data_IF_452833747561
#
_entry.id   IF_452833747561
#
_cell.length_a   1.000
_cell.length_b   1.000
_cell.length_c   1.000
_cell.angle_alpha   90.00
_cell.angle_beta   90.00
_cell.angle_gamma   90.00
#
_symmetry.space_group_name_H-M   'P 1'
#
loop_
_entity.id
_entity.type
_entity.pdbx_description
1 polymer ?
#
# COMPACT_ATOMS: atom_id res chain seq x y z
N UNK A 1 -30.87 13.07 0.57
CA UNK A 1 -31.13 13.24 -0.66
C UNK A 1 -30.89 12.49 -1.61
N UNK A 2 -31.38 12.13 -2.91
CA UNK A 2 -31.44 11.03 -4.17
C UNK A 2 -30.59 12.39 -5.24
N UNK A 3 -30.02 11.45 -6.04
CA UNK A 3 -29.17 11.92 -6.62
C UNK A 3 -29.43 11.16 -8.22
N UNK A 4 -29.19 12.11 -9.11
CA UNK A 4 -30.23 11.18 -10.58
C UNK A 4 -28.99 11.56 -10.99
N UNK A 5 -28.77 9.87 -12.29
CA UNK A 5 -27.49 9.98 -13.11
C UNK A 5 -27.92 10.31 -14.54
N UNK A 6 -26.38 10.99 -14.82
CA UNK A 6 -26.59 11.86 -16.30
C UNK A 6 -25.80 10.80 -16.78
N UNK A 7 -26.52 10.08 -18.14
CA UNK A 7 -26.12 9.25 -19.06
C UNK A 7 -25.01 10.37 -19.32
N UNK A 8 -23.65 9.77 -19.84
CA UNK A 8 -22.78 9.83 -21.03
C UNK A 8 -23.04 9.63 -21.94
N UNK A 9 -23.12 10.61 -23.52
CA UNK A 9 -23.14 9.95 -24.88
C UNK A 9 -22.00 9.51 -25.33
N UNK A 10 -22.26 8.58 -26.02
CA UNK A 10 -20.46 7.90 -27.12
C UNK A 10 -19.91 8.85 -27.98
N UNK A 11 -18.97 9.43 -27.82
CA UNK A 11 -18.31 9.87 -29.32
C UNK A 11 -17.51 8.72 -29.76
N UNK A 12 -17.36 8.67 -30.60
CA UNK A 12 -17.02 7.82 -31.54
C UNK A 12 -15.18 8.78 -32.21
N UNK A 13 -13.82 7.82 -32.31
CA UNK A 13 -13.11 8.17 -32.74
C UNK A 13 -12.93 8.25 -34.85
N UNK A 14 -13.43 9.12 -35.57
CA UNK A 14 -13.05 9.34 -36.69
C UNK A 14 -11.49 9.02 -37.09
N UNK A 15 -11.20 7.95 -37.88
CA UNK A 15 -9.83 8.11 -38.48
C UNK A 15 -9.90 9.10 -39.78
N UNK A 16 -8.68 9.46 -39.92
CA UNK A 16 -8.13 10.33 -41.26
C UNK A 16 -6.76 9.77 -41.48
N UNK A 17 -6.05 9.35 -41.85
CA UNK A 17 -4.34 8.93 -42.28
C UNK A 17 -3.93 10.50 -43.23
N UNK A 18 -2.93 9.56 -43.73
CA UNK A 18 -1.74 10.22 -44.50
C UNK A 18 -0.82 10.87 -43.96
N UNK A 19 0.73 11.48 -44.50
CA UNK A 19 1.70 10.84 -45.33
C UNK A 19 3.13 10.82 -44.84
N UNK A 20 3.89 9.68 -45.17
CA UNK A 20 5.26 9.64 -44.93
C UNK A 20 5.59 10.73 -46.19
N UNK A 21 6.36 11.29 -45.79
CA UNK A 21 8.13 11.46 -47.01
C UNK A 21 9.47 11.98 -45.88
N UNK A 22 10.53 11.10 -46.50
CA UNK A 22 11.32 11.15 -45.94
C UNK A 22 12.30 12.12 -45.85
N UNK A 23 13.12 12.43 -45.16
CA UNK A 23 14.39 12.83 -45.55
C UNK A 23 15.72 12.31 -44.17
N UNK A 24 16.98 11.66 -44.71
CA UNK A 24 17.61 11.51 -44.16
C UNK A 24 18.84 12.74 -43.95
N UNK A 25 19.75 11.96 -42.71
CA UNK A 25 21.79 13.00 -42.40
C UNK A 25 21.18 14.18 -42.05
N UNK A 26 21.96 14.52 -40.89
CA UNK A 26 23.20 14.92 -40.83
C UNK A 26 23.85 14.60 -39.11
N UNK A 27 24.75 13.55 -38.96
CA UNK A 27 25.75 13.86 -37.60
C UNK A 27 27.03 14.71 -37.74
N UNK A 28 27.34 14.95 -36.41
CA UNK A 28 27.72 15.77 -35.86
C UNK A 28 28.19 17.17 -35.71
N UNK A 29 28.63 18.03 -35.03
CA UNK A 29 29.27 18.80 -34.24
C UNK A 29 29.31 19.59 -33.12
N UNK A 30 29.99 19.30 -32.08
CA UNK A 30 30.45 20.56 -31.23
C UNK A 30 30.40 20.80 -29.79
N UNK A 31 31.62 20.27 -29.20
CA UNK A 31 31.93 20.17 -27.97
C UNK A 31 32.63 21.27 -27.83
N UNK A 32 32.45 21.76 -26.14
CA UNK A 32 33.19 23.10 -25.33
C UNK A 32 32.01 24.26 -25.12
N UNK A 33 32.05 24.26 -23.94
CA UNK A 33 32.25 25.53 -22.75
C UNK A 33 32.26 24.92 -21.15
N UNK A 34 33.19 24.80 -20.68
CA UNK A 34 33.61 24.83 -19.65
C UNK A 34 34.76 25.88 -19.42
N UNK A 35 34.79 27.15 -18.92
CA UNK A 35 35.69 27.55 -18.42
C UNK A 35 35.28 29.30 -17.90
N UNK A 36 34.43 29.48 -16.28
CA UNK A 36 35.12 30.89 -16.04
C UNK A 36 33.86 30.60 -14.71
N UNK A 37 35.09 30.23 -13.22
CA UNK A 37 34.78 30.34 -12.14
C UNK A 37 35.83 29.90 -11.11
N UNK A 38 36.95 30.65 -10.63
CA UNK A 38 38.27 31.05 -9.58
C UNK A 38 37.90 32.24 -9.13
N UNK A 39 38.14 32.19 -8.09
CA UNK A 39 38.70 33.34 -6.95
C UNK A 39 38.21 34.85 -7.14
N UNK A 40 37.18 34.74 -5.90
CA UNK A 40 37.54 35.70 -4.76
C UNK A 40 36.98 35.29 -3.23
N UNK A 41 37.42 35.27 -2.75
CA UNK A 41 37.35 34.98 -1.37
C UNK A 41 37.43 36.09 -0.78
N UNK A 42 36.64 36.39 0.70
CA UNK A 42 36.51 37.26 1.83
C UNK A 42 35.57 38.59 1.53
N UNK A 43 34.71 38.98 2.10
CA UNK A 43 34.01 40.03 2.68
C UNK A 43 33.22 39.75 3.52
N UNK A 44 32.80 39.67 4.48
CA UNK A 44 31.72 40.28 5.57
C UNK A 44 30.60 40.09 5.86
N UNK A 45 30.22 39.45 6.79
CA UNK A 45 28.90 38.95 7.23
C UNK A 45 27.74 40.37 7.68
N UNK A 46 26.54 40.28 6.61
CA UNK A 46 25.66 41.27 7.87
C UNK A 46 24.72 40.26 8.61
N UNK A 47 24.03 40.41 9.60
CA UNK A 47 22.86 39.97 10.42
C UNK A 47 21.70 39.67 9.68
N UNK A 48 21.13 39.31 9.84
CA UNK A 48 19.57 39.38 9.38
C UNK A 48 18.87 38.41 8.61
N UNK A 49 18.73 37.19 9.58
CA UNK A 49 17.66 36.06 9.38
C UNK A 49 16.21 37.08 9.54
N UNK A 50 15.48 36.85 8.19
CA UNK A 50 14.14 37.58 8.15
C UNK A 50 12.94 35.94 8.70
N UNK A 51 13.35 36.00 10.40
CA UNK A 51 11.85 35.24 10.44
C UNK A 51 11.07 34.95 9.98
N UNK A 52 11.05 34.10 9.35
CA UNK A 52 10.40 32.61 8.62
C UNK A 52 8.91 33.12 9.14
N UNK A 53 8.22 34.28 9.10
CA UNK A 53 6.38 33.62 9.47
C UNK A 53 5.76 32.31 9.41
N UNK A 54 5.42 31.68 10.37
CA UNK A 54 5.05 30.47 10.47
C UNK A 54 3.59 30.67 9.84
N UNK A 55 3.23 30.15 8.25
CA UNK A 55 2.00 30.51 8.06
C UNK A 55 0.67 30.27 8.71
N UNK A 56 0.13 30.92 9.44
CA UNK A 56 -1.56 30.74 10.20
C UNK A 56 -1.88 29.02 9.71
N UNK A 57 -2.07 28.27 10.32
CA UNK A 57 -3.18 27.21 10.10
C UNK A 57 -3.84 27.81 9.41
N UNK A 58 -4.32 27.57 7.86
CA UNK A 58 -5.73 27.65 7.04
C UNK A 58 -6.51 26.65 7.65
N UNK A 59 -7.45 26.60 8.20
CA UNK A 59 -8.66 25.60 7.96
C UNK A 59 -8.69 24.84 7.02
N UNK A 60 -8.28 23.91 6.74
CA UNK A 60 -8.29 23.18 5.29
C UNK A 60 -9.64 23.02 6.02
N UNK A 61 -11.31 23.03 4.60
CA UNK A 61 -12.12 22.23 5.25
C UNK A 61 -12.32 20.72 4.50
N UNK A 62 -11.17 20.17 4.40
CA UNK A 62 -10.77 18.55 3.65
C UNK A 62 -10.55 18.10 4.79
N UNK A 63 -11.08 16.62 5.33
CA UNK A 63 -10.65 15.67 5.85
C UNK A 63 -10.12 14.13 5.33
N UNK A 64 -8.50 14.09 5.22
CA UNK A 64 -8.41 12.94 5.09
C UNK A 64 -8.31 11.39 5.52
N UNK A 65 -8.61 10.46 5.06
CA UNK A 65 -7.78 9.12 5.79
C UNK A 65 -7.30 8.46 4.66
N UNK A 66 -5.87 8.76 5.45
CA UNK A 66 -4.87 7.57 4.51
C UNK A 66 -4.58 6.14 4.94
N UNK A 67 -4.95 5.64 3.99
CA UNK A 67 -5.48 4.07 3.89
C UNK A 67 -4.39 3.42 3.81
N UNK A 68 -2.82 3.87 3.48
CA UNK A 68 -1.87 3.24 3.30
C UNK A 68 -0.17 4.11 4.06
N UNK A 69 -0.80 3.88 5.23
CA UNK A 69 0.23 4.71 5.73
C UNK A 69 1.59 3.57 6.40
N UNK A 70 2.86 3.87 5.95
CA UNK A 70 3.49 2.98 6.68
C UNK A 70 4.83 3.48 7.50
N UNK A 71 4.07 4.04 8.66
CA UNK A 71 4.91 4.74 9.28
C UNK A 71 5.45 3.81 10.84
N UNK A 72 5.09 2.72 10.37
CA UNK A 72 6.07 1.78 11.34
C UNK A 72 7.29 1.65 11.21
N UNK A 73 7.80 2.16 9.93
CA UNK A 73 9.17 1.67 9.37
C UNK A 73 10.20 2.69 10.13
N UNK A 74 10.91 2.16 10.52
CA UNK A 74 12.13 2.91 11.39
C UNK A 74 12.97 4.15 10.67
N UNK A 75 12.39 4.88 9.47
CA UNK A 75 13.05 6.04 8.97
C UNK A 75 11.95 7.33 9.69
N UNK A 76 10.88 6.65 10.11
CA UNK A 76 10.07 7.99 11.07
C UNK A 76 10.35 8.13 12.51
N UNK A 77 10.98 6.99 12.62
CA UNK A 77 11.63 7.08 14.12
C UNK A 77 13.67 7.54 14.04
N UNK A 78 13.86 8.28 12.54
CA UNK A 78 15.26 8.61 12.54
C UNK A 78 15.97 7.44 11.89
N UNK A 79 15.78 6.50 12.21
CA UNK A 79 17.00 5.49 11.96
C UNK A 79 16.61 4.87 10.44
N UNK A 80 18.21 4.54 9.48
CA UNK A 80 17.86 4.68 8.00
C UNK A 80 18.69 3.99 8.15
N UNK A 81 19.06 2.51 7.91
CA UNK A 81 19.86 1.42 7.43
C UNK A 81 20.77 0.86 8.84
N UNK A 82 19.71 0.90 10.29
CA UNK A 82 20.38 0.34 11.08
C UNK A 82 21.23 1.60 11.99
N UNK A 83 20.80 3.12 11.69
CA UNK A 83 21.77 4.04 12.07
C UNK A 83 20.70 5.09 12.11
N UNK A 84 20.82 5.46 13.89
CA UNK A 84 20.60 6.92 13.90
C UNK A 84 21.13 8.46 12.84
N UNK A 85 20.28 8.81 12.07
CA UNK A 85 20.65 10.00 11.46
C UNK A 85 20.21 11.03 12.32
N UNK A 86 18.82 11.42 12.88
CA UNK A 86 18.23 12.20 13.37
C UNK A 86 17.10 11.86 14.92
N UNK A 87 17.11 12.56 15.87
CA UNK A 87 16.44 12.53 16.65
C UNK A 87 14.50 11.59 16.51
N UNK A 88 13.90 11.11 17.26
CA UNK A 88 12.71 10.69 17.24
C UNK A 88 11.90 11.75 16.92
N UNK A 89 11.30 12.09 15.54
CA UNK A 89 10.13 13.24 15.48
C UNK A 89 8.88 12.71 14.74
N UNK A 90 8.42 11.16 15.09
CA UNK A 90 7.18 10.98 15.16
C UNK A 90 5.88 11.88 15.82
N UNK A 91 6.09 12.12 16.57
CA UNK A 91 5.16 13.30 16.90
C UNK A 91 4.74 14.57 15.98
N UNK A 92 5.74 14.94 15.11
CA UNK A 92 6.43 15.88 15.04
C UNK A 92 5.53 15.44 13.40
N UNK A 93 5.68 14.15 12.65
CA UNK A 93 4.50 13.89 11.58
C UNK A 93 3.68 14.03 12.04
N UNK A 94 2.59 13.32 12.99
CA UNK A 94 1.49 13.36 12.88
C UNK A 94 0.79 14.66 13.27
N UNK A 95 1.54 15.65 14.16
CA UNK A 95 1.43 17.24 14.12
C UNK A 95 1.41 17.41 12.69
N UNK A 96 1.81 17.56 11.91
CA UNK A 96 2.05 17.60 10.36
C UNK A 96 1.42 17.20 9.64
N UNK A 97 0.53 16.36 9.73
CA UNK A 97 -0.59 15.20 9.41
C UNK A 97 -1.72 15.48 9.39
N UNK A 98 -2.38 16.06 10.51
CA UNK A 98 -3.20 16.86 11.14
C UNK A 98 -3.07 17.95 11.05
N UNK A 99 -2.49 19.07 10.92
CA UNK A 99 -2.14 19.81 10.66
C UNK A 99 -2.77 20.40 8.82
N UNK A 100 -2.38 19.45 7.95
CA UNK A 100 -3.05 19.60 6.87
C UNK A 100 -4.01 18.14 6.54
N UNK A 101 -5.07 18.49 7.38
CA UNK A 101 -6.19 17.72 7.65
C UNK A 101 -6.52 16.47 7.54
N UNK A 102 -5.48 15.27 7.55
CA UNK A 102 -5.45 13.91 7.61
C UNK A 102 -5.84 13.80 9.58
N UNK A 103 -7.07 12.86 9.38
CA UNK A 103 -7.50 12.90 10.69
C UNK A 103 -7.72 11.27 10.82
N UNK A 104 -6.93 10.38 10.26
CA UNK A 104 -6.85 9.29 10.36
C UNK A 104 -5.64 8.57 9.50
N UNK A 105 -5.18 7.70 9.62
CA UNK A 105 -4.01 6.90 8.92
C UNK A 105 -4.04 5.27 9.66
N UNK A 106 -4.30 4.58 8.39
CA UNK A 106 -3.99 2.69 8.76
C UNK A 106 -2.39 2.63 8.18
N UNK A 107 -2.06 2.00 9.25
CA UNK A 107 -1.02 1.31 8.72
C UNK A 107 -1.18 0.06 9.04
N UNK A 108 0.21 -0.35 7.70
CA UNK A 108 0.32 -1.30 6.86
C UNK A 108 1.23 -2.39 7.32
N UNK A 109 0.31 -3.73 7.89
CA UNK A 109 1.28 -4.98 8.53
C UNK A 109 1.30 -5.48 7.18
N UNK A 110 2.83 -5.92 7.21
CA UNK A 110 3.46 -6.46 5.74
C UNK A 110 3.31 -8.33 6.02
N UNK A 111 3.56 -8.46 7.26
CA UNK A 111 4.22 -9.87 7.69
C UNK A 111 3.46 -9.54 9.48
N UNK A 112 3.55 -11.32 10.24
CA UNK A 112 3.07 -10.76 11.84
C UNK A 112 3.93 -10.23 12.66
N UNK A 113 5.48 -10.06 12.45
CA UNK A 113 5.89 -9.28 13.52
C UNK A 113 5.39 -7.22 12.96
N UNK A 114 5.31 -7.45 11.86
CA UNK A 114 5.23 -5.96 11.02
C UNK A 114 3.33 -5.31 12.05
N UNK A 115 2.71 -6.55 11.49
CA UNK A 115 1.68 -6.61 11.83
C UNK A 115 0.96 -6.36 13.58
N UNK A 116 2.19 -6.87 14.79
CA UNK A 116 2.13 -6.65 15.98
C UNK A 116 2.57 -5.37 16.19
N UNK A 117 4.01 -4.71 15.54
CA UNK A 117 4.41 -3.58 15.78
C UNK A 117 3.49 -2.62 15.41
N UNK A 118 2.62 -2.51 14.18
CA UNK A 118 1.90 -1.76 13.68
C UNK A 118 1.03 -1.51 14.64
N UNK A 119 -0.05 -2.65 14.81
CA UNK A 119 -0.93 -2.95 15.90
C UNK A 119 -0.76 -2.19 17.29
N UNK A 120 -0.01 -2.30 18.05
CA UNK A 120 0.50 -1.60 19.08
C UNK A 120 1.32 -0.57 19.01
N UNK A 121 1.36 0.29 17.80
CA UNK A 121 1.79 1.48 17.67
C UNK A 121 0.20 2.31 17.54
N UNK A 122 -0.78 1.55 16.80
CA UNK A 122 -2.04 1.82 16.69
C UNK A 122 -2.88 2.04 17.98
N UNK A 123 -2.56 1.01 18.71
CA UNK A 123 -3.34 1.05 20.41
C UNK A 123 -2.77 2.34 20.92
N UNK A 124 -1.40 2.91 21.06
CA UNK A 124 -0.73 4.20 21.35
C UNK A 124 -1.38 5.32 20.84
N UNK A 125 -2.24 5.61 19.74
CA UNK A 125 -2.67 6.94 18.97
C UNK A 125 -3.90 6.54 18.91
N UNK A 126 -5.05 7.44 18.70
CA UNK A 126 -6.04 7.62 18.82
C UNK A 126 -6.91 7.54 16.75
N UNK A 127 -6.09 8.50 16.20
CA UNK A 127 -5.96 8.61 15.04
C UNK A 127 -5.71 6.95 13.89
N UNK A 128 -4.92 6.33 14.68
CA UNK A 128 -3.89 5.27 14.02
C UNK A 128 -5.02 3.74 14.39
N UNK A 129 -4.98 3.30 12.80
CA UNK A 129 -5.16 1.49 12.69
C UNK A 129 -4.35 1.00 12.50
N UNK A 130 -4.48 -0.34 12.23
CA UNK A 130 -3.81 -1.01 11.72
C UNK A 130 -4.51 -2.53 10.70
N UNK A 131 -3.89 -3.19 9.67
CA UNK A 131 -4.01 -4.17 9.26
C UNK A 131 -2.75 -5.17 9.32
N UNK A 132 -3.49 -6.45 9.56
CA UNK A 132 -2.55 -7.87 9.80
C UNK A 132 -2.89 -8.58 8.62
N UNK A 133 -2.03 -8.51 8.43
CA UNK A 133 -2.02 -9.79 7.03
C UNK A 133 -0.05 -9.97 6.77
N UNK A 134 -0.10 -10.45 5.63
CA UNK A 134 1.27 -11.44 5.23
C UNK A 134 1.64 -10.99 3.23
N UNK A 135 2.57 -9.96 3.36
CA UNK A 135 2.76 -9.09 2.29
C UNK A 135 3.51 -10.72 1.06
N UNK A 136 3.19 -10.40 -0.27
CA UNK A 136 3.59 -11.53 -1.00
C UNK A 136 4.78 -11.58 -1.15
N UNK A 137 6.04 -10.61 -0.98
CA UNK A 137 7.31 -10.70 -0.97
C UNK A 137 7.67 -11.20 0.41
N UNK A 138 6.26 -11.32 1.68
CA UNK A 138 6.95 -11.97 2.93
C UNK A 138 6.60 -13.48 3.21
N UNK A 139 5.78 -13.77 1.77
CA UNK A 139 5.07 -15.07 2.46
C UNK A 139 5.73 -16.28 2.06
N UNK A 140 7.12 -16.20 2.09
CA UNK A 140 7.58 -17.49 2.66
C UNK A 140 8.12 -17.54 4.37
N UNK A 141 7.70 -16.42 4.93
CA UNK A 141 7.23 -16.71 6.18
C UNK A 141 6.32 -17.88 6.64
N UNK A 142 5.52 -18.08 5.95
CA UNK A 142 4.36 -19.30 6.49
C UNK A 142 5.51 -20.28 6.31
N UNK A 143 6.32 -20.77 5.99
CA UNK A 143 7.34 -21.90 5.91
C UNK A 143 8.37 -21.92 7.15
N UNK A 144 9.02 -20.25 7.69
CA UNK A 144 10.15 -19.79 8.36
C UNK A 144 10.61 -20.69 9.16
N UNK A 145 9.25 -21.54 10.18
CA UNK A 145 9.39 -22.29 11.04
C UNK A 145 9.91 -23.90 10.86
N UNK A 146 9.66 -24.10 9.48
CA UNK A 146 9.69 -25.74 9.42
C UNK A 146 11.33 -25.95 9.36
N UNK A 147 11.37 -27.15 9.92
CA UNK A 147 12.47 -27.91 10.25
C UNK A 147 13.31 -28.98 8.88
N UNK A 148 12.17 -28.94 8.21
CA UNK A 148 12.49 -29.85 6.83
C UNK A 148 11.57 -29.34 6.01
N UNK A 149 11.92 -29.86 4.64
CA UNK A 149 11.33 -29.58 3.54
C UNK A 149 10.23 -30.83 3.44
N UNK A 150 9.64 -31.36 4.35
CA UNK A 150 9.00 -32.14 4.57
C UNK A 150 7.89 -32.00 3.97
N UNK A 151 6.36 -32.36 2.67
CA UNK A 151 5.56 -31.33 3.10
C UNK A 151 4.53 -31.17 4.56
N UNK A 152 4.39 -32.33 5.13
CA UNK A 152 4.21 -32.27 6.48
C UNK A 152 4.68 -31.13 6.93
N UNK A 153 6.01 -30.88 7.75
CA UNK A 153 6.82 -30.28 8.55
C UNK A 153 6.57 -28.75 7.56
N UNK A 154 5.82 -28.12 6.47
CA UNK A 154 5.86 -26.93 5.63
C UNK A 154 4.43 -26.52 6.35
N UNK A 155 3.40 -27.35 5.94
CA UNK A 155 2.03 -27.43 6.13
C UNK A 155 1.77 -27.04 7.82
N UNK A 156 2.69 -27.80 8.45
CA UNK A 156 2.43 -27.51 9.87
C UNK A 156 3.16 -26.08 9.99
N UNK A 157 4.33 -25.36 9.77
CA UNK A 157 4.61 -24.30 9.83
C UNK A 157 3.62 -23.37 9.35
N UNK A 158 3.44 -23.46 8.36
CA UNK A 158 2.37 -22.42 7.62
C UNK A 158 0.98 -22.34 8.44
N UNK A 159 0.36 -23.15 9.23
CA UNK A 159 -0.64 -23.29 10.09
C UNK A 159 -0.56 -22.52 11.44
N UNK A 160 1.25 -22.95 11.54
CA UNK A 160 1.46 -21.92 12.92
C UNK A 160 1.23 -20.74 12.53
N UNK A 161 1.80 -19.72 11.56
CA UNK A 161 1.78 -19.02 10.95
C UNK A 161 0.56 -18.13 10.62
N UNK A 162 -0.37 -18.77 10.12
CA UNK A 162 -1.78 -18.45 10.01
C UNK A 162 -2.61 -18.19 11.01
N UNK A 163 -2.46 -19.42 11.77
CA UNK A 163 -3.08 -19.35 13.42
C UNK A 163 -2.41 -17.98 14.33
N UNK A 164 -1.41 -17.69 14.26
CA UNK A 164 -0.90 -16.54 14.92
C UNK A 164 -0.98 -14.79 14.55
N UNK A 165 -1.77 -15.08 12.76
CA UNK A 165 -2.15 -14.38 12.37
C UNK A 165 -3.62 -13.91 12.92
N UNK A 166 -4.16 -15.19 12.69
CA UNK A 166 -5.78 -15.01 12.97
C UNK A 166 -6.28 -14.43 14.84
N UNK A 167 -4.95 -15.13 15.76
CA UNK A 167 -4.96 -14.53 17.11
C UNK A 167 -4.91 -13.05 17.29
N UNK A 168 -3.91 -12.65 16.58
CA UNK A 168 -3.42 -10.99 16.42
C UNK A 168 -4.53 -10.28 16.39
N UNK A 169 -5.70 -10.54 15.00
CA UNK A 169 -6.79 -10.35 14.86
C UNK A 169 -7.90 -10.41 16.07
N UNK A 170 -8.10 -11.98 16.14
CA UNK A 170 -9.25 -11.69 17.35
C UNK A 170 -8.69 -11.24 18.90
N UNK A 171 -7.46 -11.16 19.07
CA UNK A 171 -6.91 -10.66 20.98
C UNK A 171 -7.55 -8.71 20.22
N UNK A 172 -7.31 -8.30 19.32
CA UNK A 172 -7.69 -6.70 18.87
C UNK A 172 -8.97 -6.68 19.08
N UNK A 173 -9.76 -7.53 18.06
CA UNK A 173 -11.25 -7.38 17.82
C UNK A 173 -11.89 -7.94 19.31
N UNK A 174 -10.91 -8.56 20.38
CA UNK A 174 -11.33 -8.76 21.73
C UNK A 174 -11.36 -7.36 22.56
N UNK A 175 -10.76 -6.40 21.99
CA UNK A 175 -10.19 -5.74 23.61
C UNK A 175 -11.28 -4.38 23.74
N UNK A 176 -12.30 -4.36 23.27
CA UNK A 176 -12.99 -3.70 23.06
C UNK A 176 -13.02 -2.27 22.35
N UNK A 177 -11.43 -2.16 21.88
CA UNK A 177 -11.37 -0.95 21.56
C UNK A 177 -10.24 -1.13 20.27
N UNK A 178 -10.68 -1.93 19.15
CA UNK A 178 -10.41 -2.47 18.56
C UNK A 178 -9.56 -1.54 17.26
N UNK A 179 -8.20 -1.83 16.59
CA UNK A 179 -6.90 -0.93 15.70
C UNK A 179 -7.24 -1.41 14.90
N UNK A 180 -6.90 -2.61 14.64
CA UNK A 180 -7.56 -3.68 13.03
C UNK A 180 -8.20 -3.28 12.67
N UNK A 181 -8.41 -3.06 11.13
CA UNK A 181 -9.82 -2.43 10.19
C UNK A 181 -9.95 -3.42 9.69
N UNK A 182 -8.24 -3.69 8.28
CA UNK A 182 -8.53 -4.61 7.67
C UNK A 182 -7.63 -6.23 7.73
N UNK A 183 -8.02 -7.11 6.92
CA UNK A 183 -6.90 -7.97 7.03
C UNK A 183 -6.35 -7.64 5.12
N UNK A 184 -4.62 -7.24 5.88
CA UNK A 184 -3.72 -7.40 4.63
C UNK A 184 -2.31 -6.69 5.33
N UNK A 185 -1.59 -6.15 4.64
CA UNK A 185 -1.68 -6.51 3.07
C UNK A 185 -0.78 -7.90 2.81
N UNK A 186 -2.05 -8.31 2.03
CA UNK A 186 -1.63 -9.65 1.08
C UNK A 186 -2.27 -9.54 -0.18
N UNK A 187 -2.03 -10.46 -1.07
CA UNK A 187 -1.80 -10.36 -2.66
C UNK A 187 -0.68 -11.09 -3.62
N UNK A 188 -0.87 -10.59 -4.52
CA UNK A 188 0.24 -11.12 -5.69
C UNK A 188 1.32 -10.11 -6.08
N UNK A 189 2.88 -9.84 -5.97
CA UNK A 189 3.67 -9.35 -6.63
C UNK A 189 4.96 -9.86 -7.53
N UNK A 190 4.72 -10.15 -8.77
CA UNK A 190 5.40 -10.78 -9.13
C UNK A 190 6.69 -9.89 -10.40
N UNK A 191 6.88 -8.74 -9.76
CA UNK A 191 7.91 -7.64 -9.96
C UNK A 191 8.65 -8.43 -8.62
N UNK A 192 8.56 -8.81 -7.68
CA UNK A 192 9.40 -9.43 -6.37
C UNK A 192 9.42 -11.12 -6.05
N UNK A 193 9.81 -11.62 -7.63
CA UNK A 193 9.55 -13.08 -7.11
C UNK A 193 10.98 -13.57 -6.67
N UNK A 194 11.85 -12.81 -6.68
CA UNK A 194 13.33 -12.94 -5.36
C UNK A 194 13.19 -13.44 -4.22
N UNK A 195 12.22 -12.44 -3.83
CA UNK A 195 11.56 -11.99 -2.27
C UNK A 195 10.54 -13.88 -1.98
N UNK A 196 9.78 -14.00 -2.52
CA UNK A 196 8.93 -15.36 -2.89
C UNK A 196 8.66 -15.73 -4.18
N UNK A 197 8.89 -17.48 -4.26
CA UNK A 197 7.96 -17.60 -5.19
C UNK A 197 6.78 -17.23 -6.21
N UNK A 198 6.20 -16.99 -7.20
CA UNK A 198 4.74 -17.16 -7.57
C UNK A 198 4.12 -18.61 -7.22
N UNK A 199 4.58 -19.57 -6.57
CA UNK A 199 4.23 -20.48 -5.88
C UNK A 199 3.97 -20.33 -4.39
N UNK A 200 4.66 -19.71 -4.23
CA UNK A 200 4.60 -19.48 -2.17
C UNK A 200 3.82 -18.24 -2.30
N UNK A 201 3.65 -17.17 -3.23
CA UNK A 201 2.74 -15.87 -3.15
C UNK A 201 0.89 -16.70 -3.44
N UNK A 202 1.06 -17.49 -4.45
CA UNK A 202 -0.08 -18.42 -4.83
C UNK A 202 -0.98 -19.17 -3.95
N UNK A 203 -0.19 -19.87 -2.86
CA UNK A 203 -0.44 -20.83 -2.08
C UNK A 203 -0.75 -20.09 -0.60
N UNK A 204 -0.30 -18.91 -0.22
CA UNK A 204 -0.55 -18.19 0.96
C UNK A 204 -1.44 -17.05 0.58
N UNK A 205 -1.75 -16.13 -0.41
CA UNK A 205 -2.91 -15.78 -0.45
C UNK A 205 -4.04 -15.86 0.11
N UNK A 206 -4.94 -17.20 -0.88
CA UNK A 206 -6.12 -17.36 -0.13
C UNK A 206 -6.54 -17.76 1.01
N UNK A 207 -5.66 -18.37 1.83
CA UNK A 207 -6.04 -18.14 3.72
C UNK A 207 -5.79 -17.48 4.11
N UNK A 208 -5.76 -16.23 3.66
CA UNK A 208 -5.66 -14.52 4.23
C UNK A 208 -7.29 -14.10 3.90
N UNK A 209 -7.99 -14.60 2.81
CA UNK A 209 -9.08 -14.03 2.14
C UNK A 209 -9.84 -14.72 3.05
N UNK A 210 -9.97 -15.55 3.82
CA UNK A 210 -10.71 -16.81 4.80
C UNK A 210 -10.50 -15.82 6.32
N UNK A 211 -9.72 -15.37 6.95
CA UNK A 211 -9.59 -15.07 7.94
C UNK A 211 -10.29 -13.19 7.45
N UNK A 212 -10.50 -12.61 6.67
CA UNK A 212 -11.71 -11.56 5.89
C UNK A 212 -12.78 -12.01 6.33
N UNK A 213 -13.08 -12.89 5.85
CA UNK A 213 -14.28 -13.06 5.87
C UNK A 213 -14.68 -13.97 7.43
N UNK A 214 -13.65 -14.14 7.83
CA UNK A 214 -13.92 -14.96 9.20
C UNK A 214 -14.13 -13.99 10.29
N UNK A 215 -13.66 -12.93 10.11
CA UNK A 215 -13.94 -11.42 10.72
C UNK A 215 -14.84 -10.51 10.31
N UNK A 216 -15.09 -10.77 9.47
CA UNK A 216 -15.85 -9.74 8.55
C UNK A 216 -15.55 -8.29 8.61
N UNK A 217 -13.88 -8.59 8.30
CA UNK A 217 -13.09 -6.69 8.01
C UNK A 217 -12.87 -6.94 6.70
N UNK A 218 -12.93 -5.86 5.98
CA UNK A 218 -12.23 -5.59 4.51
C UNK A 218 -10.97 -6.27 4.17
N UNK A 219 -10.75 -6.21 3.15
CA UNK A 219 -9.09 -7.06 2.69
C UNK A 219 -8.73 -5.26 2.28
N UNK A 220 -7.21 -5.55 2.53
CA UNK A 220 -6.37 -4.84 1.85
C UNK A 220 -5.24 -5.08 1.00
N UNK A 221 -5.15 -5.49 0.07
CA UNK A 221 -4.94 -6.05 -1.52
C UNK A 221 -3.78 -5.40 -2.13
N UNK A 222 -3.01 -6.19 -2.08
CA UNK A 222 -1.42 -5.55 -3.12
C UNK A 222 -1.91 -6.43 -4.56
N UNK A 223 -2.04 -5.90 -5.33
CA UNK A 223 -1.51 -6.83 -6.87
C UNK A 223 -0.67 -5.60 -7.76
N UNK A 224 0.40 -6.44 -8.33
CA UNK A 224 1.32 -5.97 -9.18
C UNK A 224 1.80 -6.91 -10.62
N UNK A 225 1.89 -6.08 -11.39
CA UNK A 225 1.82 -6.38 -12.97
C UNK A 225 0.61 -7.09 -13.09
N UNK A 226 0.37 -7.55 -15.06
CA UNK A 226 -0.88 -7.64 -15.08
C UNK A 226 -0.71 -9.13 -15.01
N UNK A 227 0.38 -9.95 -15.16
CA UNK A 227 -0.32 -11.53 -14.74
C UNK A 227 -0.37 -12.06 -13.53
N UNK A 228 0.42 -10.94 -12.43
CA UNK A 228 -0.35 -11.24 -11.13
C UNK A 228 -2.05 -10.88 -10.66
N UNK A 229 -2.20 -9.85 -11.58
CA UNK A 229 -3.60 -9.75 -11.65
C UNK A 229 -4.70 -10.83 -12.04
N UNK A 230 -4.54 -11.27 -13.16
CA UNK A 230 -4.84 -12.38 -13.62
C UNK A 230 -5.11 -13.75 -12.61
N UNK A 231 -3.76 -14.39 -11.96
CA UNK A 231 -3.97 -14.98 -11.04
C UNK A 231 -4.72 -14.44 -10.11
N UNK A 232 -4.61 -13.22 -9.28
CA UNK A 232 -5.23 -12.61 -8.32
C UNK A 232 -6.54 -12.62 -8.38
N UNK A 233 -7.04 -12.54 -9.67
CA UNK A 233 -9.06 -12.41 -9.78
C UNK A 233 -9.37 -13.68 -9.62
N UNK A 234 -8.52 -14.48 -10.06
CA UNK A 234 -8.95 -15.88 -10.51
C UNK A 234 -9.04 -16.52 -8.67
N UNK A 235 -8.20 -16.47 -8.17
CA UNK A 235 -8.06 -16.64 -6.55
C UNK A 235 -9.56 -16.05 -5.83
N UNK A 236 -9.55 -14.67 -6.15
CA UNK A 236 -10.71 -13.94 -5.57
C UNK A 236 -12.05 -14.68 -5.92
N UNK A 237 -12.24 -14.86 -6.89
CA UNK A 237 -13.37 -15.32 -7.32
C UNK A 237 -13.75 -16.94 -7.32
N UNK A 238 -12.69 -17.91 -6.90
CA UNK A 238 -12.69 -19.04 -6.25
C UNK A 238 -12.80 -19.28 -4.82
N UNK A 239 -12.66 -18.28 -4.30
CA UNK A 239 -13.38 -17.66 -2.79
C UNK A 239 -14.44 -17.15 -2.48
N UNK A 240 -14.69 -16.52 -3.30
CA UNK A 240 -16.14 -16.39 -3.44
C UNK A 240 -17.32 -16.91 -3.97
N UNK A 241 -17.19 -17.86 -4.23
CA UNK A 241 -17.74 -18.96 -5.30
C UNK A 241 -18.04 -19.97 -3.96
N UNK A 242 -17.18 -20.65 -2.78
CA UNK A 242 -17.51 -20.72 -1.64
C UNK A 242 -18.15 -20.11 -0.58
N UNK A 243 -18.79 -19.00 -0.76
CA UNK A 243 -19.66 -18.26 0.37
C UNK A 243 -20.87 -18.12 -0.11
N UNK A 244 -21.80 -17.72 0.88
CA UNK A 244 -23.24 -17.26 0.30
C UNK A 244 -22.85 -15.82 0.44
N UNK A 245 -23.85 -14.82 -0.94
CA UNK A 245 -23.65 -13.34 -0.44
C UNK A 245 -24.02 -12.81 1.14
N UNK A 246 -24.74 -13.12 1.87
CA UNK A 246 -24.70 -13.25 3.33
C UNK A 246 -23.56 -13.01 4.00
N UNK A 247 -22.97 -14.21 3.57
CA UNK A 247 -21.24 -14.33 4.21
C UNK A 247 -20.00 -13.53 4.03
N UNK A 248 -20.13 -12.82 2.79
CA UNK A 248 -19.53 -11.82 1.99
C UNK A 248 -20.30 -10.47 2.19
N UNK A 249 -18.56 -9.77 2.35
CA UNK A 249 -18.77 -8.57 3.05
C UNK A 249 -19.29 -7.65 1.37
N UNK A 250 -20.51 -6.58 1.68
CA UNK A 250 -21.00 -6.24 0.05
C UNK A 250 -19.85 -5.08 -0.36
N UNK A 251 -20.03 -5.20 -1.72
CA UNK A 251 -19.15 -4.59 -2.51
C UNK A 251 -17.92 -3.16 -2.27
N UNK A 252 -18.74 -2.78 -1.66
CA UNK A 252 -18.30 -0.87 -0.59
C UNK A 252 -17.76 -1.36 0.90
N UNK A 253 -17.46 -2.15 1.25
CA UNK A 253 -16.57 -2.88 2.29
C UNK A 253 -15.50 -4.07 2.24
N UNK A 254 -15.57 -4.12 0.40
CA UNK A 254 -14.98 -5.47 0.59
C UNK A 254 -13.99 -5.63 0.61
N UNK A 255 -13.29 -4.57 0.38
CA UNK A 255 -12.03 -4.12 0.37
C UNK A 255 -11.18 -3.11 -0.58
N UNK A 256 -10.06 -2.96 -0.69
CA UNK A 256 -9.16 -1.94 -1.52
C UNK A 256 -8.30 -2.49 -2.02
N UNK A 257 -7.62 -2.75 -3.45
CA UNK A 257 -6.63 -2.98 -3.85
C UNK A 257 -5.59 -1.24 -4.17
N UNK A 258 -5.26 -1.62 -3.05
CA UNK A 258 -3.94 -0.35 -2.97
C UNK A 258 -3.33 -0.28 -4.08
N UNK A 259 -2.85 1.13 -4.26
CA UNK A 259 -1.14 1.40 -4.91
C UNK A 259 -1.47 0.99 -6.33
N UNK A 260 -2.59 1.33 -6.94
CA UNK A 260 -3.14 0.67 -8.14
C UNK A 260 -2.16 1.06 -9.36
N UNK A 261 -1.44 0.76 -9.63
CA UNK A 261 -0.58 1.33 -11.59
C UNK A 261 -1.07 0.38 -12.45
N UNK A 262 -2.50 -0.69 -12.72
CA UNK A 262 -2.46 -1.43 -13.42
C UNK A 262 -3.24 -0.94 -14.69
N UNK A 263 -4.03 -1.39 -15.79
CA UNK A 263 -4.55 -0.78 -16.83
C UNK A 263 -6.20 -0.44 -16.60
N UNK A 264 -6.76 0.24 -17.18
CA UNK A 264 -8.07 0.82 -17.03
C UNK A 264 -8.87 -0.81 -16.67
N UNK A 265 -8.58 -1.62 -17.83
CA UNK A 265 -9.48 -2.84 -18.18
C UNK A 265 -9.47 -3.66 -16.52
N UNK A 266 -7.70 -3.58 -16.12
CA UNK A 266 -7.77 -4.58 -15.11
C UNK A 266 -9.28 -3.38 -13.84
N UNK A 267 -8.94 -2.32 -14.04
CA UNK A 267 -9.12 -1.12 -12.91
C UNK A 267 -11.23 -1.62 -12.95
N UNK A 268 -11.12 -1.41 -13.73
CA UNK A 268 -12.68 -1.58 -14.05
C UNK A 268 -13.13 -3.24 -13.60
N UNK A 269 -12.47 -4.20 -13.48
CA UNK A 269 -12.95 -6.07 -13.46
C UNK A 269 -12.45 -5.91 -11.72
N UNK A 270 -11.83 -5.41 -11.08
CA UNK A 270 -11.69 -4.90 -9.84
C UNK A 270 -12.94 -4.34 -9.17
N UNK A 271 -13.30 -3.50 -9.96
CA UNK A 271 -14.49 -2.04 -9.42
C UNK A 271 -15.79 -3.13 -9.54
N UNK A 272 -15.81 -3.77 -10.94
CA UNK A 272 -16.87 -5.13 -10.82
C UNK A 272 -16.93 -6.02 -10.12
N UNK A 273 -15.64 -6.46 -9.49
CA UNK A 273 -15.40 -8.05 -8.23
C UNK A 273 -16.15 -6.95 -7.49
N UNK A 274 -15.98 -5.48 -7.22
CA UNK A 274 -16.86 -5.16 -5.91
C UNK A 274 -15.58 -4.37 -4.94
N UNK A 275 -14.34 -4.33 -5.33
CA UNK A 275 -13.11 -3.58 -4.89
C UNK A 275 -13.56 -2.28 -4.88
N UNK A 276 -12.74 -1.25 -4.23
CA UNK A 276 -12.47 -0.12 -4.40
C UNK A 276 -10.87 -0.07 -4.92
N UNK A 277 -10.47 1.38 -5.18
CA UNK A 277 -9.25 1.27 -5.79
C UNK A 277 -8.41 2.27 -4.69
N UNK A 278 -7.30 2.00 -4.47
CA UNK A 278 -6.24 2.99 -3.79
C UNK A 278 -5.40 3.56 -4.52
N UNK A 279 -5.23 4.82 -4.89
CA UNK A 279 -4.72 5.98 -5.68
C UNK A 279 -3.36 6.61 -4.45
N UNK A 280 -1.90 6.43 -5.15
CA UNK A 280 -1.18 7.34 -4.44
C UNK A 280 -0.44 8.09 -5.48
N UNK A 281 0.75 8.43 -5.11
CA UNK A 281 1.82 9.16 -5.74
C UNK A 281 2.47 8.81 -7.24
#
# INVERSE_FOLDING_TARGET
MRWIPVRLASIGPEYLPLTRRALSHHSKLYSHQESRLRTMAALESPTGHPQGTTPEPQETSYTFIDIGSNLGDPVFRGEYHGKQVHADDFQQILTRARSAGVVKQILTGDCLSGSKEVRELARGNEELYATVGCHPCRANEFEASAQTDSPADVERSAKKYLEALDQLIAEDQASGHSRVVAVGECGLDYDRLSHASKETQLRYFPPQLELATKYNLPLFLHSRTSEAHVDFVRIIRAHEARYTAEELLPARKKGVVHSFTGTIEEMKELVDLGFSIGING
#
